data_IF_404876788633
#
_entry.id   IF_404876788633
#
_cell.length_a   1.000
_cell.length_b   1.000
_cell.length_c   1.000
_cell.angle_alpha   90.00
_cell.angle_beta   90.00
_cell.angle_gamma   90.00
#
_symmetry.space_group_name_H-M   'P 1'
#
loop_
_entity.id
_entity.type
_entity.pdbx_description
1 polymer ?
#
# COMPACT_ATOMS: atom_id res chain seq x y z
N UNK A 1 -62.96 66.22 66.72
CA UNK A 1 -62.10 65.87 67.86
C UNK A 1 -60.72 65.61 67.64
N UNK A 2 -59.81 66.30 68.21
CA UNK A 2 -58.05 66.01 68.57
C UNK A 2 -57.61 65.03 67.31
N UNK A 3 -56.62 65.98 66.47
CA UNK A 3 -55.34 65.96 67.27
C UNK A 3 -54.52 65.30 67.74
N UNK A 4 -53.15 65.17 66.94
CA UNK A 4 -52.01 65.46 67.26
C UNK A 4 -50.89 65.59 66.11
N UNK A 5 -50.03 66.14 65.97
CA UNK A 5 -49.36 65.94 65.01
C UNK A 5 -47.37 65.92 65.53
N UNK A 6 -46.71 64.97 64.93
CA UNK A 6 -45.32 65.46 65.08
C UNK A 6 -44.63 65.70 63.64
N UNK A 7 -43.45 66.89 63.48
CA UNK A 7 -42.87 66.99 62.42
C UNK A 7 -41.74 66.97 63.19
N UNK A 8 -40.22 66.38 62.35
CA UNK A 8 -39.06 67.11 62.67
C UNK A 8 -38.26 65.69 61.31
N UNK A 9 -37.54 66.39 60.86
CA UNK A 9 -36.72 66.65 60.06
C UNK A 9 -35.79 66.18 58.71
N UNK A 10 -35.70 67.34 57.84
CA UNK A 10 -35.10 66.44 56.91
C UNK A 10 -33.39 66.95 57.06
N UNK A 11 -32.31 66.11 56.62
CA UNK A 11 -30.95 65.82 56.64
C UNK A 11 -30.75 65.60 55.50
N UNK A 12 -30.05 66.19 54.69
CA UNK A 12 -29.81 65.73 53.43
C UNK A 12 -28.12 65.70 53.43
N UNK A 13 -28.05 64.86 52.61
CA UNK A 13 -26.70 64.09 52.97
C UNK A 13 -26.04 64.35 51.18
N UNK A 14 -25.28 64.96 50.63
CA UNK A 14 -24.14 64.73 49.73
C UNK A 14 -23.38 63.91 49.37
N UNK A 15 -23.94 62.67 48.72
CA UNK A 15 -23.12 61.25 48.73
C UNK A 15 -22.43 61.85 47.67
N UNK A 16 -21.07 61.85 47.26
CA UNK A 16 -20.12 62.25 46.19
C UNK A 16 -19.39 61.09 45.93
N UNK A 17 -20.43 59.72 44.76
CA UNK A 17 -19.83 58.55 44.21
C UNK A 17 -18.23 58.91 43.35
N UNK A 18 -17.18 58.45 44.45
CA UNK A 18 -15.84 58.39 43.71
C UNK A 18 -16.43 57.59 42.44
N UNK A 19 -16.25 57.37 40.96
CA UNK A 19 -15.83 56.17 39.84
C UNK A 19 -14.90 55.52 40.22
N UNK A 20 -14.85 54.12 41.21
CA UNK A 20 -13.79 53.18 40.87
C UNK A 20 -13.77 52.78 39.47
N UNK A 21 -12.48 52.81 38.88
CA UNK A 21 -12.34 52.00 37.91
C UNK A 21 -11.58 51.14 38.52
N UNK A 22 -12.76 49.54 38.32
CA UNK A 22 -12.62 48.65 38.25
C UNK A 22 -11.82 47.76 37.06
N UNK A 23 -10.30 47.44 37.37
CA UNK A 23 -9.74 47.11 36.19
C UNK A 23 -10.33 45.95 36.12
N UNK A 24 -10.79 45.24 35.10
CA UNK A 24 -11.43 43.68 34.65
C UNK A 24 -9.92 42.65 34.36
N UNK A 25 -9.96 42.20 35.44
CA UNK A 25 -8.79 41.17 35.47
C UNK A 25 -9.11 40.25 34.49
N UNK A 26 -8.61 39.80 33.36
CA UNK A 26 -9.04 38.90 32.96
C UNK A 26 -8.72 37.61 33.56
N UNK A 27 -9.42 36.15 33.92
CA UNK A 27 -9.39 34.91 34.08
C UNK A 27 -8.06 34.28 34.01
N UNK A 28 -7.24 34.28 35.31
CA UNK A 28 -6.24 33.35 35.25
C UNK A 28 -6.29 31.98 34.18
N UNK A 29 -5.59 31.21 33.65
CA UNK A 29 -5.85 29.77 33.22
C UNK A 29 -5.89 28.73 34.59
N UNK A 30 -6.97 28.33 34.78
CA UNK A 30 -6.88 27.28 35.69
C UNK A 30 -6.01 26.17 35.27
N UNK A 31 -4.77 25.77 36.17
CA UNK A 31 -4.20 24.55 35.78
C UNK A 31 -4.84 22.94 35.51
N UNK A 32 -4.44 22.61 35.14
CA UNK A 32 -5.13 21.00 34.80
C UNK A 32 -4.72 20.51 36.00
N UNK A 33 -5.70 20.09 36.37
CA UNK A 33 -5.84 19.21 37.94
C UNK A 33 -5.84 17.81 37.89
N UNK A 34 -5.36 17.35 36.69
CA UNK A 34 -5.53 15.34 36.26
C UNK A 34 -4.05 15.94 34.72
N UNK A 35 -3.47 14.81 35.24
CA UNK A 35 -2.71 14.03 33.97
C UNK A 35 -3.19 12.91 33.52
N UNK A 36 -3.06 12.66 32.18
CA UNK A 36 -3.63 11.57 31.64
C UNK A 36 -2.96 11.01 30.71
N UNK A 37 -2.27 9.70 30.94
CA UNK A 37 -1.29 9.11 29.68
C UNK A 37 -1.61 7.58 30.30
N UNK A 38 -1.90 6.52 29.25
CA UNK A 38 -1.80 7.26 28.23
C UNK A 38 -3.84 7.92 27.68
N UNK A 39 -3.79 8.29 26.50
CA UNK A 39 -4.78 9.36 26.82
C UNK A 39 -6.26 8.31 26.00
N UNK A 40 -7.13 8.50 26.08
CA UNK A 40 -8.81 7.87 26.17
C UNK A 40 -8.17 7.30 24.69
N UNK A 41 -9.14 5.65 24.11
CA UNK A 41 -8.87 5.01 23.11
C UNK A 41 -10.07 4.44 22.36
N UNK A 42 -10.72 4.21 21.55
CA UNK A 42 -11.37 3.30 20.76
C UNK A 42 -11.20 2.09 20.20
N UNK A 43 -11.35 0.99 20.73
CA UNK A 43 -11.21 -0.61 19.92
C UNK A 43 -12.15 -0.58 19.56
N UNK A 44 -12.30 -1.70 18.73
CA UNK A 44 -13.16 -3.07 17.62
C UNK A 44 -14.05 -2.35 16.66
N UNK A 45 -14.44 -2.79 16.02
CA UNK A 45 -14.43 -2.84 14.40
C UNK A 45 -15.65 -1.74 13.97
N UNK A 46 -15.30 -0.15 13.70
CA UNK A 46 -16.18 0.59 13.61
C UNK A 46 -17.14 0.53 12.56
N UNK A 47 -17.98 -0.15 13.13
CA UNK A 47 -19.22 -0.68 11.90
C UNK A 47 -20.44 -0.73 12.41
N UNK A 48 -21.37 -0.54 12.14
CA UNK A 48 -22.79 -0.65 12.45
C UNK A 48 -23.61 -2.05 13.01
N UNK A 49 -23.74 -2.15 14.11
CA UNK A 49 -24.40 -3.36 14.86
C UNK A 49 -22.63 -4.14 15.43
N UNK A 50 -21.77 -3.98 14.93
CA UNK A 50 -20.34 -4.17 15.73
C UNK A 50 -19.84 -3.14 17.21
N UNK A 51 -19.71 -3.74 18.38
CA UNK A 51 -19.25 -3.18 19.42
C UNK A 51 -17.99 -2.39 19.52
N UNK A 52 -17.67 -1.17 20.07
CA UNK A 52 -17.00 -0.49 20.10
C UNK A 52 -16.84 -0.16 21.53
N UNK A 53 -15.32 -0.16 21.62
CA UNK A 53 -15.29 -0.06 23.46
C UNK A 53 -14.13 0.85 23.58
N UNK A 54 -14.92 1.32 24.97
CA UNK A 54 -14.03 2.90 25.31
C UNK A 54 -13.05 2.23 26.35
N UNK A 55 -11.65 2.64 25.97
CA UNK A 55 -10.63 2.87 26.87
C UNK A 55 -10.49 4.17 28.08
N UNK A 56 -10.47 4.31 29.02
CA UNK A 56 -10.37 5.81 30.10
C UNK A 56 -9.21 6.17 29.13
N UNK A 57 -8.64 6.27 29.61
CA UNK A 57 -7.10 6.11 29.60
C UNK A 57 -6.58 6.11 31.69
N UNK A 58 -5.46 6.53 31.60
CA UNK A 58 -4.80 6.52 33.41
C UNK A 58 -4.72 7.97 33.46
N UNK A 59 -5.38 8.50 34.73
CA UNK A 59 -5.69 9.62 35.01
C UNK A 59 -5.27 9.67 36.91
N UNK A 60 -4.20 10.58 36.44
CA UNK A 60 -3.46 11.09 37.85
C UNK A 60 -3.79 12.31 38.27
N UNK A 61 -3.65 12.89 39.42
CA UNK A 61 -3.92 11.94 41.12
C UNK A 61 -5.21 11.01 40.36
N UNK A 62 -5.59 9.80 40.94
CA UNK A 62 -6.85 9.31 40.65
C UNK A 62 -8.27 9.78 40.89
N UNK A 63 -9.08 10.04 40.24
CA UNK A 63 -10.67 10.35 39.88
C UNK A 63 -11.05 10.24 41.07
N UNK A 64 -12.26 10.98 41.47
CA UNK A 64 -13.55 10.39 42.39
C UNK A 64 -14.59 9.54 41.98
N UNK A 65 -14.75 9.77 40.30
CA UNK A 65 -15.50 9.76 39.39
C UNK A 65 -14.83 9.88 37.64
N UNK A 66 -15.37 8.60 36.79
CA UNK A 66 -15.23 8.84 35.42
C UNK A 66 -15.95 8.73 34.40
N UNK A 67 -16.64 9.49 33.73
CA UNK A 67 -17.88 9.27 33.15
C UNK A 67 -17.13 9.00 31.75
N UNK A 68 -17.93 8.56 30.74
CA UNK A 68 -17.59 8.36 28.83
C UNK A 68 -18.86 8.28 28.66
N UNK A 69 -18.53 9.42 27.66
CA UNK A 69 -19.79 10.28 27.02
C UNK A 69 -19.13 9.93 25.37
N UNK A 70 -20.11 9.31 24.60
CA UNK A 70 -19.75 8.82 23.23
C UNK A 70 -20.46 10.10 22.48
N UNK A 71 -19.98 10.33 21.22
CA UNK A 71 -20.27 11.15 19.92
C UNK A 71 -20.27 10.67 18.89
N UNK A 72 -21.15 10.77 17.81
CA UNK A 72 -20.79 10.19 16.62
C UNK A 72 -20.90 11.41 15.57
N UNK A 73 -20.54 12.19 14.58
CA UNK A 73 -20.72 13.35 13.89
C UNK A 73 -20.61 14.37 14.91
N UNK A 74 -20.04 14.49 15.62
CA UNK A 74 -19.87 15.30 16.91
C UNK A 74 -21.25 15.45 17.60
N UNK A 75 -22.15 14.92 17.60
CA UNK A 75 -23.60 14.61 18.47
C UNK A 75 -22.76 13.61 19.44
N UNK A 76 -23.48 13.83 20.42
CA UNK A 76 -23.80 13.20 21.39
C UNK A 76 -25.15 11.99 21.24
N UNK A 77 -24.29 10.77 21.81
CA UNK A 77 -25.04 9.46 22.06
C UNK A 77 -26.35 9.77 23.21
N UNK A 78 -27.13 9.65 23.21
CA UNK A 78 -28.14 9.58 24.37
C UNK A 78 -28.57 8.06 24.66
N UNK A 79 -29.01 8.44 26.11
CA UNK A 79 -29.07 6.41 26.57
C UNK A 79 -30.47 6.59 26.48
N UNK A 80 -30.97 5.54 26.61
CA UNK A 80 -32.17 4.73 26.45
C UNK A 80 -33.16 5.92 27.08
N UNK A 81 -34.26 6.88 25.81
CA UNK A 81 -35.29 7.42 26.07
C UNK A 81 -36.04 7.03 27.66
N UNK A 82 -36.26 5.87 27.91
CA UNK A 82 -37.29 5.18 29.17
C UNK A 82 -36.27 5.98 30.49
N UNK A 83 -35.17 6.64 30.19
CA UNK A 83 -34.12 6.85 31.75
C UNK A 83 -33.85 8.12 31.75
N UNK A 84 -34.76 8.95 30.71
CA UNK A 84 -34.93 10.12 31.30
C UNK A 84 -34.27 11.02 30.09
N UNK A 85 -33.24 10.86 29.07
CA UNK A 85 -32.89 11.27 27.88
C UNK A 85 -31.22 11.58 28.22
N UNK A 86 -30.76 11.16 29.55
CA UNK A 86 -29.17 11.33 29.82
C UNK A 86 -28.70 10.73 28.82
N UNK A 87 -26.94 11.38 28.66
CA UNK A 87 -26.33 10.54 27.64
C UNK A 87 -25.84 9.16 28.07
N UNK A 88 -25.33 8.39 26.81
CA UNK A 88 -25.03 6.96 26.75
C UNK A 88 -23.51 7.11 27.79
N UNK A 89 -23.47 6.66 28.56
CA UNK A 89 -22.73 6.41 29.63
C UNK A 89 -21.95 4.93 29.43
N UNK A 90 -22.34 4.16 29.21
CA UNK A 90 -21.62 2.44 28.89
C UNK A 90 -20.41 2.98 28.03
N UNK A 91 -19.69 1.73 28.57
CA UNK A 91 -18.18 1.03 28.02
C UNK A 91 -18.39 0.61 26.59
N UNK A 92 -19.37 0.61 26.17
CA UNK A 92 -19.62 -0.28 24.88
C UNK A 92 -20.39 0.34 24.27
N UNK A 93 -20.41 0.53 22.96
CA UNK A 93 -20.98 1.58 22.17
C UNK A 93 -21.58 0.79 20.34
N UNK A 94 -22.44 -0.19 20.03
CA UNK A 94 -22.66 -0.44 18.57
C UNK A 94 -23.11 0.44 18.24
N UNK A 95 -22.72 1.20 17.17
CA UNK A 95 -23.23 1.85 16.34
C UNK A 95 -24.40 1.74 15.26
N UNK A 96 -25.48 2.59 15.04
CA UNK A 96 -26.49 2.29 14.60
C UNK A 96 -26.98 2.54 13.06
N UNK A 97 -27.48 2.11 12.07
CA UNK A 97 -27.41 2.70 10.89
C UNK A 97 -27.41 4.03 10.45
N UNK A 98 -28.16 4.84 11.18
CA UNK A 98 -27.92 6.18 11.73
C UNK A 98 -26.40 7.04 11.71
N UNK A 99 -25.63 6.02 12.09
CA UNK A 99 -24.23 6.50 12.19
C UNK A 99 -22.98 6.07 11.62
N UNK A 100 -23.62 5.92 9.98
CA UNK A 100 -23.02 5.49 8.84
C UNK A 100 -22.43 6.79 8.34
N UNK A 101 -21.20 6.87 8.02
CA UNK A 101 -20.50 8.00 7.27
C UNK A 101 -19.96 9.00 8.41
N UNK A 102 -20.50 8.88 9.50
CA UNK A 102 -20.15 9.65 10.73
C UNK A 102 -18.35 9.39 11.57
N UNK A 103 -18.00 9.53 12.08
CA UNK A 103 -16.74 9.72 13.18
C UNK A 103 -17.11 9.44 14.94
N UNK A 104 -16.69 8.31 15.06
CA UNK A 104 -16.95 8.42 16.42
C UNK A 104 -15.88 9.20 17.73
N UNK A 105 -16.22 10.21 18.44
CA UNK A 105 -14.90 10.30 20.23
C UNK A 105 -15.99 9.82 20.78
N UNK A 106 -15.13 9.56 21.92
CA UNK A 106 -15.18 9.35 23.63
C UNK A 106 -14.97 10.41 24.08
N UNK A 107 -15.69 11.15 24.69
CA UNK A 107 -15.21 12.63 25.80
C UNK A 107 -15.18 11.67 27.39
N UNK A 108 -14.05 11.85 28.19
CA UNK A 108 -13.84 10.94 29.01
C UNK A 108 -13.77 12.35 30.33
N UNK A 109 -14.51 12.20 30.94
CA UNK A 109 -14.87 13.54 32.08
C UNK A 109 -14.54 12.88 33.78
N UNK A 110 -12.77 13.32 34.31
CA UNK A 110 -12.86 13.43 35.64
C UNK A 110 -13.19 14.31 36.63
N UNK A 111 -13.83 13.74 37.82
CA UNK A 111 -14.38 14.42 38.86
C UNK A 111 -13.61 14.24 40.40
N UNK A 112 -13.18 15.23 40.97
CA UNK A 112 -12.48 15.09 42.30
C UNK A 112 -12.37 16.64 43.15
N UNK A 113 -12.85 16.35 44.10
CA UNK A 113 -13.23 17.63 45.16
C UNK A 113 -11.38 18.32 44.93
N UNK A 114 -11.57 19.92 45.05
CA UNK A 114 -10.87 20.37 44.51
C UNK A 114 -10.23 20.72 43.05
N UNK A 115 -11.12 19.55 42.14
CA UNK A 115 -10.65 20.33 40.94
C UNK A 115 -12.39 20.84 40.73
N UNK A 116 -12.44 22.16 39.78
CA UNK A 116 -13.11 22.69 39.23
C UNK A 116 -13.16 23.94 38.32
N UNK A 117 -13.55 23.67 37.30
CA UNK A 117 -14.76 22.77 36.56
C UNK A 117 -13.86 21.63 36.39
N UNK A 118 -14.44 20.48 36.43
CA UNK A 118 -14.22 19.08 35.71
C UNK A 118 -13.64 18.92 34.97
N UNK A 119 -12.63 17.83 34.74
CA UNK A 119 -11.73 18.08 32.99
C UNK A 119 -12.26 17.10 32.22
N UNK A 120 -12.04 17.39 31.10
CA UNK A 120 -12.59 16.24 30.05
C UNK A 120 -11.44 16.38 29.26
N UNK A 121 -11.11 14.95 28.54
CA UNK A 121 -9.97 14.50 27.64
C UNK A 121 -10.98 13.91 26.58
N UNK A 122 -10.74 14.38 25.29
CA UNK A 122 -11.27 13.34 23.91
C UNK A 122 -10.51 12.78 23.76
N UNK A 123 -10.93 11.14 22.78
CA UNK A 123 -9.89 9.92 22.31
C UNK A 123 -9.94 11.16 20.67
N UNK A 124 -9.04 10.49 20.33
CA UNK A 124 -9.07 10.51 18.55
C UNK A 124 -10.26 10.53 18.00
N UNK A 125 -10.87 10.63 16.80
CA UNK A 125 -11.80 10.29 16.21
C UNK A 125 -11.40 9.17 15.42
N UNK A 126 -12.52 8.08 15.02
CA UNK A 126 -12.43 7.02 14.47
C UNK A 126 -12.66 7.18 12.71
N UNK A 127 -12.11 6.48 11.88
CA UNK A 127 -12.76 5.93 11.01
C UNK A 127 -14.25 6.27 10.78
N UNK A 128 -14.67 7.05 9.77
CA UNK A 128 -15.69 6.92 9.62
C UNK A 128 -16.88 5.67 9.90
N UNK A 129 -17.97 5.39 10.49
CA UNK A 129 -18.57 4.41 10.78
C UNK A 129 -19.15 3.79 9.43
N UNK A 130 -18.84 2.09 9.58
CA UNK A 130 -19.62 1.99 7.92
C UNK A 130 -20.61 0.96 8.65
N UNK A 131 -21.54 1.10 7.45
CA UNK A 131 -23.08 0.57 7.68
C UNK A 131 -22.46 -0.90 7.66
N UNK A 132 -23.34 -1.56 8.35
CA UNK A 132 -23.82 -2.83 9.86
C UNK A 132 -23.79 -3.56 8.05
N UNK A 133 -24.49 -3.45 7.19
CA UNK A 133 -24.07 -4.25 6.04
C UNK A 133 -25.13 -3.78 4.77
N UNK A 134 -25.06 -3.73 3.22
CA UNK A 134 -26.30 -3.59 2.88
C UNK A 134 -26.77 -4.72 3.05
N UNK A 135 -28.48 -4.82 3.33
CA UNK A 135 -28.91 -6.06 3.20
C UNK A 135 -30.38 -5.55 1.95
N UNK A 136 -30.47 -6.43 0.85
CA UNK A 136 -31.47 -6.42 0.42
C UNK A 136 -30.98 -5.68 -1.26
N UNK A 137 -29.59 -5.25 -1.99
CA UNK A 137 -29.07 -4.22 -2.80
C UNK A 137 -27.70 -5.67 -3.17
N UNK A 138 -27.92 -5.73 -4.70
CA UNK A 138 -26.79 -6.59 -5.30
C UNK A 138 -25.31 -5.68 -4.86
N UNK A 139 -24.73 -6.01 -4.27
CA UNK A 139 -22.77 -5.47 -4.36
C UNK A 139 -22.51 -5.43 -5.65
N UNK A 140 -22.19 -3.88 -6.12
CA UNK A 140 -21.47 -3.52 -7.29
C UNK A 140 -21.01 -4.42 -7.45
N UNK A 141 -20.88 -5.40 -8.73
CA UNK A 141 -19.72 -6.62 -9.13
C UNK A 141 -18.51 -5.05 -9.68
N UNK A 142 -17.37 -5.61 -9.22
CA UNK A 142 -16.36 -4.85 -9.35
C UNK A 142 -15.84 -4.43 -10.79
N UNK A 143 -16.14 -3.16 -11.27
CA UNK A 143 -15.44 -2.87 -12.68
C UNK A 143 -14.70 -3.70 -13.31
N UNK A 144 -15.15 -3.69 -14.63
CA UNK A 144 -14.20 -4.78 -15.09
C UNK A 144 -12.45 -3.80 -15.09
N UNK A 145 -11.34 -5.16 -14.48
CA UNK A 145 -9.92 -4.72 -14.49
C UNK A 145 -9.43 -3.65 -16.26
N UNK A 146 -9.12 -2.91 -15.25
CA UNK A 146 -8.41 -2.26 -17.13
C UNK A 146 -7.28 -3.20 -17.98
N UNK A 147 -7.47 -3.12 -18.45
CA UNK A 147 -5.81 -3.51 -19.53
C UNK A 147 -4.47 -2.85 -18.57
N UNK A 148 -3.93 -4.12 -18.41
CA UNK A 148 -2.44 -3.81 -18.02
C UNK A 148 -1.71 -3.14 -18.89
N UNK A 149 -0.67 -1.93 -18.18
CA UNK A 149 0.22 -0.81 -19.07
C UNK A 149 1.55 -1.27 -18.89
N UNK A 150 2.06 -0.48 -19.63
CA UNK A 150 3.53 -0.39 -20.02
C UNK A 150 3.96 -1.04 -21.08
N UNK A 151 5.35 -1.52 -21.09
CA UNK A 151 5.86 -1.91 -22.68
C UNK A 151 6.07 -3.58 -22.93
N UNK A 152 4.65 -4.09 -23.21
CA UNK A 152 4.22 -5.53 -24.34
C UNK A 152 5.59 -5.78 -24.90
N UNK A 153 6.63 -6.24 -24.35
CA UNK A 153 7.98 -6.76 -25.00
C UNK A 153 8.55 -7.49 -23.77
N UNK A 154 8.92 -8.93 -24.70
CA UNK A 154 9.32 -9.76 -23.50
C UNK A 154 10.83 -9.34 -22.59
N UNK A 155 10.57 -9.63 -21.57
CA UNK A 155 11.61 -9.51 -20.80
C UNK A 155 11.13 -7.65 -20.21
N UNK A 156 10.33 -7.47 -20.60
CA UNK A 156 9.63 -5.84 -19.57
C UNK A 156 8.85 -6.24 -18.70
N UNK A 157 8.99 -4.93 -18.02
CA UNK A 157 7.73 -5.32 -16.77
C UNK A 157 6.22 -4.62 -17.17
N UNK A 158 5.47 -5.26 -17.21
CA UNK A 158 3.49 -4.19 -17.00
C UNK A 158 3.45 -4.59 -15.54
N UNK A 159 2.54 -3.63 -16.22
CA UNK A 159 1.32 -3.30 -14.49
C UNK A 159 0.10 -3.04 -14.68
N UNK A 160 -0.33 -3.90 -13.91
CA UNK A 160 -1.86 -3.71 -13.41
C UNK A 160 -2.46 -2.70 -12.52
N UNK A 161 -3.46 -2.51 -13.25
CA UNK A 161 -3.77 -1.03 -12.62
C UNK A 161 -4.66 -1.80 -11.55
N UNK A 162 -4.52 -1.04 -10.45
CA UNK A 162 -5.18 -1.10 -9.11
C UNK A 162 -6.16 -0.71 -9.34
N UNK A 163 -6.86 0.30 -9.94
CA UNK A 163 -8.22 0.96 -9.82
C UNK A 163 -9.44 0.05 -10.10
N UNK A 164 -10.47 0.76 -9.41
CA UNK A 164 -11.77 0.24 -9.99
C UNK A 164 -12.16 -0.81 -8.52
N UNK A 165 -11.72 -1.03 -7.84
CA UNK A 165 -12.23 -1.78 -6.36
C UNK A 165 -13.10 -0.88 -5.50
N UNK A 166 -14.16 -0.86 -4.80
CA UNK A 166 -14.59 -0.33 -3.66
C UNK A 166 -13.57 0.17 -3.08
N UNK A 167 -13.88 1.51 -1.50
CA UNK A 167 -12.88 1.20 -0.60
C UNK A 167 -13.38 0.46 0.33
N UNK A 168 -12.32 0.09 0.86
CA UNK A 168 -12.26 -0.95 2.13
C UNK A 168 -11.74 -2.54 1.50
N UNK A 169 -11.51 -2.66 -0.05
CA UNK A 169 -11.03 -3.59 -0.68
C UNK A 169 -9.56 -3.52 -0.26
N UNK A 170 -9.13 -4.55 0.24
CA UNK A 170 -7.50 -5.33 0.06
C UNK A 170 -7.20 -6.42 -1.38
N UNK A 171 -6.55 -5.42 -2.15
CA UNK A 171 -6.12 -6.52 -3.41
C UNK A 171 -4.50 -7.48 -2.73
N UNK A 172 -4.78 -8.99 -2.47
CA UNK A 172 -3.60 -9.45 -1.86
C UNK A 172 -2.85 -9.96 -3.25
N UNK A 173 -3.28 -10.36 -4.25
CA UNK A 173 -3.20 -11.14 -5.39
C UNK A 173 -3.24 -10.71 -6.56
N UNK A 174 -2.68 -10.69 -7.64
CA UNK A 174 -2.39 -10.67 -9.08
C UNK A 174 -2.42 -12.13 -9.78
N UNK A 175 -3.77 -12.53 -10.60
CA UNK A 175 -3.45 -13.26 -11.13
C UNK A 175 -3.24 -13.31 -13.00
N UNK A 176 -1.99 -13.49 -13.40
CA UNK A 176 -1.31 -13.33 -15.03
C UNK A 176 -1.98 -14.42 -16.27
N UNK A 177 -2.16 -14.30 -16.79
CA UNK A 177 -3.37 -14.51 -17.77
C UNK A 177 -2.70 -14.76 -19.16
N UNK A 178 -2.40 -16.09 -20.13
CA UNK A 178 -2.02 -15.35 -21.77
C UNK A 178 -3.05 -15.95 -22.11
N UNK A 179 -3.88 -15.57 -23.35
CA UNK A 179 -4.91 -15.61 -23.77
C UNK A 179 -4.56 -16.93 -24.67
N UNK A 180 -5.06 -17.56 -24.95
CA UNK A 180 -4.66 -19.06 -25.78
C UNK A 180 -6.35 -18.98 -26.84
N UNK A 181 -6.15 -19.79 -27.94
CA UNK A 181 -7.13 -19.74 -29.06
C UNK A 181 -8.36 -20.62 -28.48
N UNK A 182 -8.57 -20.78 -27.07
CA UNK A 182 -9.44 -21.84 -26.68
C UNK A 182 -10.29 -21.13 -25.14
N UNK A 183 -9.15 -19.67 -24.68
CA UNK A 183 -9.42 -19.10 -23.22
C UNK A 183 -8.10 -18.72 -22.95
N UNK A 184 -8.34 -18.04 -21.46
CA UNK A 184 -7.29 -17.93 -20.48
C UNK A 184 -6.46 -18.87 -20.25
N UNK A 185 -5.44 -19.06 -20.09
CA UNK A 185 -4.52 -20.03 -19.23
C UNK A 185 -3.22 -19.37 -18.01
N UNK A 186 -3.84 -19.61 -16.73
CA UNK A 186 -2.98 -18.93 -15.88
C UNK A 186 -1.36 -19.13 -16.56
N UNK A 187 -0.89 -18.17 -16.19
CA UNK A 187 1.05 -17.99 -16.24
C UNK A 187 1.26 -17.73 -14.86
N UNK A 188 0.81 -16.71 -13.92
CA UNK A 188 1.69 -16.82 -12.92
C UNK A 188 1.00 -15.79 -11.93
N UNK A 189 1.14 -15.96 -10.46
CA UNK A 189 0.11 -15.05 -9.29
C UNK A 189 1.06 -14.52 -9.01
N UNK A 190 0.90 -12.91 -8.69
CA UNK A 190 2.09 -11.87 -7.90
C UNK A 190 1.24 -11.40 -6.85
N UNK A 191 1.80 -11.16 -5.30
CA UNK A 191 1.37 -10.42 -4.48
C UNK A 191 1.29 -8.75 -5.17
N UNK A 192 2.16 -8.51 -5.60
CA UNK A 192 2.19 -7.16 -6.78
C UNK A 192 1.67 -6.79 -7.77
N UNK A 193 1.09 -5.47 -8.15
CA UNK A 193 0.62 -5.71 -9.61
C UNK A 193 1.66 -5.73 -10.46
N UNK A 194 2.76 -5.89 -10.50
CA UNK A 194 4.02 -6.32 -11.69
C UNK A 194 4.01 -7.67 -12.47
N UNK A 195 4.29 -7.65 -13.51
CA UNK A 195 4.66 -8.71 -14.31
C UNK A 195 5.76 -8.44 -14.75
N UNK A 196 6.85 -9.54 -14.66
CA UNK A 196 8.02 -9.46 -15.79
C UNK A 196 7.80 -10.64 -16.84
N UNK A 197 7.17 -9.72 -18.11
CA UNK A 197 7.24 -10.78 -19.22
C UNK A 197 7.76 -11.59 -19.54
N UNK A 198 7.19 -13.26 -19.83
CA UNK A 198 8.37 -14.72 -19.43
C UNK A 198 8.05 -14.50 -21.01
N UNK A 199 9.24 -15.01 -21.67
CA UNK A 199 9.80 -15.37 -23.15
C UNK A 199 8.28 -16.18 -23.91
N UNK A 200 7.99 -17.27 -23.37
CA UNK A 200 6.47 -18.09 -23.41
C UNK A 200 5.77 -16.90 -24.24
N UNK A 201 5.26 -15.50 -23.96
CA UNK A 201 4.53 -14.59 -23.84
C UNK A 201 4.58 -14.04 -25.65
N UNK A 202 5.33 -14.15 -26.31
CA UNK A 202 5.73 -14.01 -27.41
C UNK A 202 4.79 -14.20 -28.30
N UNK A 203 4.24 -12.93 -29.05
CA UNK A 203 3.21 -13.21 -29.53
C UNK A 203 1.90 -13.68 -29.50
N UNK A 204 1.92 -13.30 -28.22
CA UNK A 204 0.11 -13.41 -27.08
C UNK A 204 -0.25 -12.39 -26.69
N UNK A 205 -1.54 -12.08 -26.03
CA UNK A 205 -2.10 -11.36 -25.42
C UNK A 205 -2.49 -11.83 -24.07
N UNK A 206 -2.08 -11.09 -22.91
CA UNK A 206 -1.80 -10.64 -21.32
C UNK A 206 -3.24 -10.45 -20.98
N UNK A 207 -3.66 -11.07 -20.36
CA UNK A 207 -4.66 -11.03 -19.36
C UNK A 207 -4.14 -10.99 -17.87
N UNK A 208 -5.24 -9.84 -16.71
CA UNK A 208 -4.81 -9.70 -15.51
C UNK A 208 -6.45 -9.73 -14.76
N UNK A 209 -6.58 -11.25 -13.60
CA UNK A 209 -6.93 -11.41 -12.77
C UNK A 209 -6.55 -10.52 -11.30
N UNK A 210 -7.08 -9.26 -10.75
CA UNK A 210 -7.23 -8.96 -9.46
C UNK A 210 -8.15 -9.72 -8.80
N UNK A 211 -7.52 -10.34 -7.62
CA UNK A 211 -8.90 -10.91 -6.48
C UNK A 211 -8.09 -9.69 -5.11
N UNK A 212 -9.31 -9.07 -4.76
CA UNK A 212 -9.41 -8.79 -3.57
C UNK A 212 -10.50 -9.25 -2.35
N UNK A 213 -10.16 -9.14 -1.39
CA UNK A 213 -10.71 -9.11 0.06
C UNK A 213 -11.37 -8.06 0.21
N UNK A 214 -12.77 -7.91 0.62
CA UNK A 214 -13.24 -6.92 1.13
C UNK A 214 -13.39 -6.83 2.84
N UNK A 215 -12.69 -5.75 3.17
CA UNK A 215 -12.09 -5.67 4.98
C UNK A 215 -13.38 -5.70 5.14
N UNK A 216 -14.62 -5.31 5.13
CA UNK A 216 -16.02 -5.61 5.44
C UNK A 216 -16.71 -6.94 5.58
N UNK A 217 -16.86 -7.30 4.45
CA UNK A 217 -17.67 -8.77 4.37
C UNK A 217 -16.97 -9.94 4.72
N UNK A 218 -15.51 -9.53 4.55
CA UNK A 218 -14.44 -10.59 4.31
C UNK A 218 -14.65 -11.85 3.05
N UNK A 219 -15.12 -11.14 2.05
CA UNK A 219 -15.69 -11.89 0.74
C UNK A 219 -14.70 -11.43 -0.19
N UNK A 220 -14.34 -12.32 -0.96
CA UNK A 220 -13.54 -12.62 -2.05
C UNK A 220 -14.34 -12.22 -3.44
N UNK A 221 -13.41 -11.16 -3.89
CA UNK A 221 -14.24 -10.70 -5.12
C UNK A 221 -12.80 -11.03 -6.22
N UNK A 222 -13.04 -11.05 -7.60
CA UNK A 222 -12.54 -11.21 -8.89
C UNK A 222 -12.79 -10.05 -10.02
N UNK A 223 -12.22 -9.28 -10.79
CA UNK A 223 -12.26 -9.11 -12.01
C UNK A 223 -11.16 -9.35 -12.73
N UNK A 224 -11.23 -9.60 -14.21
CA UNK A 224 -10.45 -9.79 -15.57
C UNK A 224 -10.62 -8.83 -16.13
N UNK A 225 -9.65 -8.35 -16.78
CA UNK A 225 -9.24 -7.49 -17.69
C UNK A 225 -9.50 -8.01 -19.10
N UNK A 226 -9.78 -6.97 -20.06
CA UNK A 226 -9.84 -7.37 -21.32
C UNK A 226 -8.16 -7.74 -21.85
N UNK A 227 -7.92 -7.99 -23.18
CA UNK A 227 -7.04 -8.67 -23.48
C UNK A 227 -6.01 -7.59 -23.86
N UNK A 228 -4.78 -7.54 -23.55
CA UNK A 228 -3.64 -6.65 -23.73
C UNK A 228 -3.56 -6.88 -25.58
N UNK A 229 -2.54 -5.69 -26.08
CA UNK A 229 -2.00 -5.98 -27.09
C UNK A 229 -0.96 -7.05 -27.40
N UNK A 230 -0.69 -7.48 -28.22
CA UNK A 230 0.07 -8.58 -28.57
C UNK A 230 1.71 -8.39 -28.17
N UNK A 231 1.98 -9.35 -26.87
CA UNK A 231 3.36 -8.93 -26.40
C UNK A 231 4.59 -9.20 -27.97
N UNK A 232 5.47 -8.53 -27.86
CA UNK A 232 6.52 -7.97 -28.95
C UNK A 232 7.64 -8.65 -28.57
N UNK A 233 8.47 -9.20 -29.60
CA UNK A 233 9.80 -9.72 -29.56
C UNK A 233 11.13 -9.32 -28.64
N UNK A 234 11.70 -10.10 -27.32
CA UNK A 234 12.38 -8.96 -27.09
C UNK A 234 13.86 -9.02 -27.62
N UNK A 235 14.61 -8.58 -26.82
CA UNK A 235 16.20 -8.24 -27.46
C UNK A 235 17.62 -8.58 -26.71
N UNK A 236 18.09 -9.83 -26.87
CA UNK A 236 19.12 -9.95 -25.97
C UNK A 236 20.27 -9.27 -25.93
N UNK A 237 21.11 -9.12 -24.81
CA UNK A 237 22.30 -8.09 -24.76
C UNK A 237 23.11 -9.50 -24.51
N UNK A 238 24.66 -8.38 -24.48
CA UNK A 238 25.65 -9.33 -24.44
C UNK A 238 26.51 -8.40 -24.46
N UNK A 239 28.19 -9.00 -23.90
CA UNK A 239 29.37 -8.18 -24.30
C UNK A 239 30.47 -9.39 -25.61
N UNK A 240 31.28 -8.40 -25.94
CA UNK A 240 31.94 -9.19 -26.75
C UNK A 240 32.64 -9.98 -26.20
N UNK A 241 32.47 -11.49 -26.86
CA UNK A 241 33.59 -12.78 -26.33
C UNK A 241 35.04 -12.76 -26.60
N UNK A 242 35.64 -13.53 -25.60
CA UNK A 242 37.13 -13.17 -25.69
C UNK A 242 37.65 -14.65 -25.78
N UNK A 243 39.08 -15.14 -26.23
CA UNK A 243 39.53 -15.93 -26.12
C UNK A 243 41.03 -16.46 -25.28
N UNK A 244 40.98 -16.97 -23.94
CA UNK A 244 41.90 -17.78 -23.24
C UNK A 244 42.78 -18.99 -23.71
N UNK A 245 43.51 -19.02 -23.00
CA UNK A 245 44.53 -19.97 -23.27
C UNK A 245 45.88 -20.24 -24.08
N UNK A 246 46.57 -21.20 -24.63
CA UNK A 246 48.10 -20.87 -24.87
C UNK A 246 47.74 -21.23 -26.80
N UNK A 247 48.28 -20.50 -27.33
CA UNK A 247 47.89 -20.11 -29.06
C UNK A 247 48.72 -20.85 -29.52
N UNK A 248 48.77 -22.40 -29.31
CA UNK A 248 49.42 -23.49 -30.18
C UNK A 248 49.09 -24.39 -30.26
N UNK A 249 49.28 -25.26 -31.56
CA UNK A 249 48.58 -26.68 -32.03
C UNK A 249 48.65 -27.74 -30.37
N UNK A 250 48.17 -27.71 -30.46
CA UNK A 250 47.48 -29.18 -29.48
C UNK A 250 47.33 -28.52 -27.75
N UNK A 251 47.46 -27.46 -27.45
CA UNK A 251 46.92 -26.37 -26.51
C UNK A 251 45.10 -26.38 -26.69
N UNK A 252 44.93 -26.41 -25.53
CA UNK A 252 43.20 -26.17 -25.59
C UNK A 252 42.81 -24.28 -25.90
N UNK A 253 42.43 -23.92 -26.33
CA UNK A 253 41.68 -22.65 -26.35
C UNK A 253 40.05 -22.82 -25.94
N UNK A 254 39.97 -21.69 -25.12
CA UNK A 254 38.76 -21.85 -24.15
C UNK A 254 38.06 -20.12 -24.71
N UNK A 255 36.27 -20.41 -25.23
CA UNK A 255 35.90 -19.41 -25.50
C UNK A 255 35.32 -18.86 -23.78
N UNK A 256 35.06 -17.83 -23.84
CA UNK A 256 35.08 -16.67 -22.90
C UNK A 256 33.85 -15.56 -23.24
N UNK A 257 32.74 -15.88 -22.72
CA UNK A 257 31.50 -15.50 -23.58
C UNK A 257 31.15 -14.39 -23.02
N UNK A 258 31.78 -13.64 -21.95
CA UNK A 258 31.29 -12.32 -21.07
C UNK A 258 29.65 -12.32 -20.64
N UNK A 259 29.38 -11.33 -20.51
CA UNK A 259 28.09 -10.95 -19.70
C UNK A 259 26.80 -11.20 -21.13
N UNK A 260 25.82 -11.75 -20.58
CA UNK A 260 24.71 -11.83 -21.61
C UNK A 260 23.33 -11.71 -21.35
N UNK A 261 21.90 -11.24 -21.22
CA UNK A 261 21.34 -11.45 -20.74
C UNK A 261 20.84 -12.96 -20.12
N UNK A 262 20.24 -12.55 -18.75
CA UNK A 262 19.72 -13.99 -17.73
C UNK A 262 19.05 -14.74 -18.63
N UNK A 263 19.41 -16.56 -18.68
CA UNK A 263 18.73 -17.45 -19.17
C UNK A 263 18.89 -17.77 -20.46
N UNK A 264 20.04 -17.17 -21.51
CA UNK A 264 20.47 -17.41 -22.45
C UNK A 264 21.07 -18.53 -22.47
N UNK A 265 20.87 -19.76 -23.72
CA UNK A 265 21.78 -20.36 -24.06
C UNK A 265 22.58 -20.14 -25.32
N UNK A 266 23.50 -21.43 -25.42
CA UNK A 266 25.03 -20.96 -26.18
C UNK A 266 24.82 -21.92 -27.28
N UNK A 267 25.45 -21.57 -28.43
CA UNK A 267 25.70 -22.12 -29.49
C UNK A 267 27.17 -21.66 -29.91
N UNK A 268 28.56 -22.32 -29.78
CA UNK A 268 29.83 -21.61 -30.59
C UNK A 268 30.18 -22.17 -31.92
N UNK A 269 31.13 -21.72 -32.58
CA UNK A 269 31.66 -21.80 -33.66
C UNK A 269 32.87 -20.96 -33.92
N UNK A 270 33.90 -21.87 -33.76
CA UNK A 270 35.28 -21.51 -34.08
C UNK A 270 35.60 -21.27 -35.85
N UNK A 271 36.64 -20.47 -35.88
CA UNK A 271 37.08 -19.72 -37.33
C UNK A 271 38.16 -19.70 -37.34
N UNK A 272 39.14 -20.30 -38.45
CA UNK A 272 40.60 -19.85 -38.54
C UNK A 272 40.65 -18.85 -40.01
N UNK A 273 41.35 -17.88 -39.58
CA UNK A 273 41.43 -16.69 -40.52
C UNK A 273 40.13 -16.61 -41.35
N UNK A 274 38.88 -16.41 -40.58
CA UNK A 274 37.34 -16.18 -41.17
C UNK A 274 36.50 -17.40 -41.58
N UNK A 275 36.91 -18.18 -41.55
CA UNK A 275 36.61 -19.42 -42.53
C UNK A 275 36.20 -20.91 -40.81
N UNK A 276 34.92 -21.34 -41.46
CA UNK A 276 34.30 -22.10 -40.20
C UNK A 276 35.10 -23.22 -40.05
N UNK A 277 35.65 -23.74 -39.17
CA UNK A 277 36.40 -24.87 -38.81
C UNK A 277 35.35 -26.04 -38.41
N UNK A 278 34.88 -26.95 -39.36
CA UNK A 278 33.99 -28.53 -39.56
C UNK A 278 34.39 -28.97 -37.89
N UNK A 279 32.82 -29.18 -37.28
CA UNK A 279 32.54 -29.66 -36.02
C UNK A 279 33.39 -29.10 -34.94
N UNK A 280 33.72 -27.88 -35.18
CA UNK A 280 34.14 -27.14 -34.06
C UNK A 280 33.33 -26.59 -33.09
N UNK A 281 32.23 -26.50 -32.72
CA UNK A 281 31.28 -26.13 -32.21
C UNK A 281 30.92 -25.94 -30.61
N UNK A 282 31.95 -26.50 -29.72
CA UNK A 282 32.57 -26.88 -27.92
C UNK A 282 32.80 -25.10 -28.08
N UNK A 283 32.45 -24.96 -26.19
CA UNK A 283 33.02 -23.88 -25.72
C UNK A 283 34.53 -23.87 -26.03
N UNK A 284 35.40 -25.11 -26.11
CA UNK A 284 36.79 -24.83 -26.07
C UNK A 284 37.26 -25.87 -27.49
N UNK A 285 38.76 -25.56 -28.10
CA UNK A 285 38.62 -25.70 -29.37
C UNK A 285 40.26 -26.02 -29.02
N UNK A 286 40.53 -27.07 -29.53
CA UNK A 286 42.24 -27.41 -29.58
C UNK A 286 42.91 -27.32 -30.85
N UNK A 287 43.80 -26.11 -31.48
CA UNK A 287 44.13 -26.17 -32.92
C UNK A 287 45.11 -27.37 -33.20
N UNK A 288 44.57 -28.19 -34.27
CA UNK A 288 45.76 -28.67 -35.25
C UNK A 288 46.77 -28.23 -35.78
N UNK A 289 47.47 -29.56 -36.33
CA UNK A 289 48.64 -28.66 -37.29
C UNK A 289 48.18 -28.15 -38.28
N UNK A 290 47.08 -28.33 -39.13
CA UNK A 290 47.03 -27.42 -40.30
C UNK A 290 46.12 -26.44 -40.33
N UNK A 291 46.34 -25.67 -38.52
CA UNK A 291 46.03 -24.70 -37.93
C UNK A 291 47.03 -23.68 -37.58
N UNK A 292 48.49 -23.92 -37.98
CA UNK A 292 49.52 -23.06 -37.31
C UNK A 292 49.71 -22.00 -38.45
N UNK A 293 49.99 -20.78 -37.96
CA UNK A 293 50.04 -20.06 -39.42
C UNK A 293 48.27 -19.10 -38.84
N UNK A 294 48.02 -20.06 -38.19
CA UNK A 294 46.08 -19.36 -38.61
C UNK A 294 45.81 -18.45 -37.48
N UNK A 295 44.63 -17.31 -37.50
CA UNK A 295 44.28 -16.75 -36.70
C UNK A 295 42.68 -17.25 -36.11
N UNK A 296 42.75 -17.43 -34.96
CA UNK A 296 41.42 -18.52 -34.35
C UNK A 296 40.71 -16.84 -34.10
N UNK A 297 39.31 -17.54 -34.27
CA UNK A 297 38.24 -16.34 -33.48
C UNK A 297 37.02 -17.51 -33.31
N UNK A 298 36.13 -16.80 -32.26
CA UNK A 298 34.54 -17.96 -31.88
C UNK A 298 33.57 -16.89 -31.88
N UNK A 299 32.83 -17.55 -33.12
CA UNK A 299 31.59 -16.86 -32.75
C UNK A 299 30.75 -17.37 -31.57
N UNK A 300 29.75 -16.59 -30.51
CA UNK A 300 29.04 -17.19 -29.67
C UNK A 300 27.75 -16.88 -30.17
N UNK A 301 27.14 -17.48 -29.91
CA UNK A 301 24.98 -17.27 -30.85
C UNK A 301 24.37 -17.71 -29.56
N UNK A 302 23.81 -16.59 -28.55
CA UNK A 302 22.85 -16.44 -28.00
C UNK A 302 21.42 -16.83 -28.32
N UNK A 303 21.07 -17.86 -27.56
CA UNK A 303 19.16 -18.23 -27.76
C UNK A 303 18.12 -17.91 -26.66
N UNK A 304 17.40 -17.16 -26.89
CA UNK A 304 16.27 -17.84 -25.74
C UNK A 304 14.90 -17.55 -26.28
N UNK A 305 13.67 -18.21 -25.84
CA UNK A 305 12.24 -18.28 -25.99
C UNK A 305 11.97 -16.72 -25.82
N UNK A 306 11.06 -16.50 -26.88
CA UNK A 306 10.94 -14.76 -27.30
C UNK A 306 11.71 -13.44 -27.33
N UNK A 307 13.35 -14.66 -27.49
CA UNK A 307 14.37 -13.03 -27.74
C UNK A 307 14.49 -13.08 -29.01
N UNK A 308 14.88 -11.64 -29.96
CA UNK A 308 15.92 -11.75 -31.31
C UNK A 308 17.19 -12.76 -30.75
N UNK A 309 17.61 -13.97 -31.65
CA UNK A 309 18.88 -14.04 -31.51
C UNK A 309 20.09 -13.42 -32.07
N UNK A 310 21.10 -13.48 -30.85
CA UNK A 310 22.35 -12.58 -30.81
C UNK A 310 23.24 -13.51 -31.36
N UNK A 311 23.84 -12.71 -32.21
CA UNK A 311 25.51 -13.36 -31.93
C UNK A 311 26.60 -12.24 -32.12
N UNK A 312 27.61 -12.62 -31.41
CA UNK A 312 28.81 -11.86 -30.80
C UNK A 312 30.26 -12.69 -31.64
N UNK A 313 31.04 -11.74 -32.00
CA UNK A 313 32.54 -12.46 -32.48
C UNK A 313 33.58 -12.24 -31.85
N UNK A 314 34.04 -12.55 -31.51
CA UNK A 314 35.71 -12.84 -30.52
C UNK A 314 36.21 -11.54 -31.65
N UNK A 315 37.66 -11.04 -31.20
CA UNK A 315 38.39 -10.51 -31.55
C UNK A 315 39.62 -11.83 -32.30
N UNK A 316 40.11 -11.75 -33.10
CA UNK A 316 41.11 -12.49 -34.22
C UNK A 316 42.47 -12.72 -33.08
N UNK A 317 42.38 -13.64 -32.71
CA UNK A 317 43.85 -14.39 -32.04
C UNK A 317 45.31 -14.23 -32.74
N UNK A 318 46.72 -13.52 -32.20
CA UNK A 318 47.21 -14.00 -32.95
C UNK A 318 47.53 -15.24 -33.02
N UNK A 319 48.35 -15.13 -34.77
CA UNK A 319 48.59 -16.65 -35.47
C UNK A 319 49.09 -17.62 -34.04
N UNK A 320 48.26 -19.46 -34.72
CA UNK A 320 48.74 -20.45 -33.52
C UNK A 320 50.09 -20.74 -33.79
N UNK A 321 50.79 -21.04 -33.25
CA UNK A 321 52.33 -21.72 -33.04
C UNK A 321 51.99 -22.90 -33.65
N UNK A 322 52.88 -23.71 -34.04
CA UNK A 322 53.47 -24.69 -34.10
C UNK A 322 54.32 -25.44 -32.32
#
# INVERSE_FOLDING_TARGET
MNSRRLRIGAATAISVVAASLAATTAPASAADCFTVDPAPTITGLVRVGDDLTAHRGTWAPAPSSLVVTWYVGGVIVEGNPDDGGEPYHGLTYSPEASDAGKTVVIKVTGTRSGCSPAQTVASAPTIPVHPASYDTGPIPNPPKAAVPTGDFTVGKTVTASPDGWPAGATVEQYRWYVESGTGLVLMATTAGPKLKLPGDTYGREIAVQSVATLDYSKETRSQVSDASPTVAIGTLTGTRPTISGIRKVGRKLTAVRGTWTAGTTFAYRWYANGHAIKGATARTFTPKAGHAGRRISVKVTGRQTGYRTLALTSAQTRPIAR
#
